data_IF_784274102920
#
_entry.id   IF_784274102920
#
_cell.length_a   1.000
_cell.length_b   1.000
_cell.length_c   1.000
_cell.angle_alpha   90.00
_cell.angle_beta   90.00
_cell.angle_gamma   90.00
#
_symmetry.space_group_name_H-M   'P 1'
#
loop_
_entity.id
_entity.type
_entity.pdbx_description
1 polymer ?
#
# COMPACT_ATOMS: atom_id res chain seq x y z
N UNK A 1 27.31 48.18 80.74
CA UNK A 1 27.18 46.66 81.42
C UNK A 1 27.18 45.98 80.44
N UNK A 2 27.98 44.48 81.19
CA UNK A 2 28.44 43.54 80.55
C UNK A 2 27.35 42.60 79.36
N UNK A 3 27.98 42.51 78.57
CA UNK A 3 28.26 41.33 78.00
C UNK A 3 28.93 40.71 76.77
N UNK A 4 30.27 39.71 76.84
CA UNK A 4 31.00 39.80 75.91
C UNK A 4 30.69 37.70 76.00
N UNK A 5 31.00 37.31 74.26
CA UNK A 5 31.39 36.16 73.95
C UNK A 5 29.78 35.38 72.80
N UNK A 6 29.90 34.63 72.26
CA UNK A 6 30.79 34.19 71.56
C UNK A 6 30.31 34.19 69.95
N UNK A 7 31.41 34.07 68.92
CA UNK A 7 30.79 33.61 67.38
C UNK A 7 31.79 34.14 66.38
N UNK A 8 32.88 34.03 66.34
CA UNK A 8 33.84 33.51 65.05
C UNK A 8 33.19 34.07 63.64
N UNK A 9 33.92 35.18 63.25
CA UNK A 9 34.93 35.01 62.05
C UNK A 9 34.46 34.21 60.56
N UNK A 10 33.92 35.52 59.56
CA UNK A 10 34.24 35.56 58.09
C UNK A 10 32.40 35.78 57.26
N UNK A 11 32.80 37.25 56.66
CA UNK A 11 31.82 37.76 55.52
C UNK A 11 33.23 37.69 54.66
N UNK A 12 33.43 38.11 53.07
CA UNK A 12 32.38 38.10 52.27
C UNK A 12 31.34 37.09 51.19
N UNK A 13 30.51 37.66 50.68
CA UNK A 13 29.99 37.12 49.17
C UNK A 13 31.21 37.94 48.27
N UNK A 14 31.95 37.05 46.88
CA UNK A 14 31.56 38.38 45.90
C UNK A 14 31.07 37.54 44.83
N UNK A 15 29.64 37.96 43.75
CA UNK A 15 28.99 37.75 42.97
C UNK A 15 29.88 37.31 41.96
N UNK A 16 28.87 36.59 40.77
CA UNK A 16 29.25 36.39 39.66
C UNK A 16 30.20 36.00 38.76
N UNK A 17 31.01 35.06 37.88
CA UNK A 17 30.79 35.28 36.39
C UNK A 17 30.78 33.94 35.75
N UNK A 18 29.99 33.73 34.98
CA UNK A 18 30.23 32.59 34.04
C UNK A 18 30.65 31.55 33.85
N UNK A 19 30.17 30.10 33.51
CA UNK A 19 30.03 28.88 32.43
C UNK A 19 29.15 27.71 32.67
N UNK A 20 28.18 27.53 31.87
CA UNK A 20 28.42 26.16 31.19
C UNK A 20 27.57 26.81 29.74
N UNK A 21 28.48 27.50 28.70
CA UNK A 21 27.58 27.23 27.43
C UNK A 21 28.39 26.29 26.70
N UNK A 22 29.68 26.07 26.64
CA UNK A 22 30.64 25.56 25.76
C UNK A 22 30.51 23.83 25.61
N UNK A 23 29.52 23.05 27.22
CA UNK A 23 29.55 22.06 27.12
C UNK A 23 28.35 21.35 26.21
N UNK A 24 27.21 22.04 26.12
CA UNK A 24 25.65 22.00 25.81
C UNK A 24 25.70 22.23 24.14
N UNK A 25 26.43 22.80 23.68
CA UNK A 25 26.68 23.23 22.45
C UNK A 25 27.61 22.58 21.47
N UNK A 26 28.52 21.85 22.37
CA UNK A 26 29.48 20.85 22.52
C UNK A 26 29.27 19.00 21.51
N UNK A 27 28.03 18.79 23.00
CA UNK A 27 27.11 17.86 22.70
C UNK A 27 26.05 17.39 21.83
N UNK A 28 25.62 18.40 21.22
CA UNK A 28 24.32 18.68 20.39
C UNK A 28 25.25 19.16 18.99
N UNK A 29 26.42 19.24 18.73
CA UNK A 29 27.18 19.11 17.56
C UNK A 29 27.46 17.70 17.45
N UNK A 30 28.20 16.92 18.49
CA UNK A 30 28.42 15.60 18.48
C UNK A 30 27.34 14.93 18.11
N UNK A 31 26.28 15.26 18.80
CA UNK A 31 24.80 14.47 18.63
C UNK A 31 24.36 14.59 16.97
N UNK A 32 24.19 16.15 16.42
CA UNK A 32 23.60 16.35 15.06
C UNK A 32 24.96 15.39 14.38
N UNK A 33 26.24 15.80 14.45
CA UNK A 33 27.33 14.58 13.51
C UNK A 33 26.90 13.43 13.77
N UNK A 34 27.16 12.67 14.81
CA UNK A 34 26.00 11.34 14.58
C UNK A 34 25.37 10.92 13.98
N UNK A 35 23.96 12.08 14.28
CA UNK A 35 22.92 11.79 13.28
C UNK A 35 22.78 11.48 11.91
N UNK A 36 24.08 12.86 11.49
CA UNK A 36 23.98 13.25 10.11
C UNK A 36 24.12 12.00 9.67
N UNK A 37 25.53 11.53 9.80
CA UNK A 37 26.25 10.45 9.99
C UNK A 37 25.78 9.17 9.51
N UNK A 38 25.12 8.61 10.41
CA UNK A 38 24.26 7.71 10.48
C UNK A 38 23.07 7.80 9.32
N UNK A 39 22.33 8.89 9.14
CA UNK A 39 21.24 9.39 8.18
C UNK A 39 22.03 9.45 6.92
N UNK A 40 23.34 9.88 6.45
CA UNK A 40 24.03 9.92 5.23
C UNK A 40 24.24 8.08 5.17
N UNK A 41 24.44 7.23 6.07
CA UNK A 41 25.00 6.08 5.70
C UNK A 41 24.43 5.57 5.51
N UNK A 42 22.64 5.41 6.16
CA UNK A 42 21.37 4.84 5.78
C UNK A 42 20.93 5.33 4.51
N UNK A 43 21.39 6.66 4.07
CA UNK A 43 20.72 6.94 2.35
C UNK A 43 21.14 6.17 1.83
N UNK A 44 22.64 6.20 1.87
CA UNK A 44 23.70 5.21 0.67
C UNK A 44 23.56 3.87 0.92
N UNK A 45 23.25 3.34 2.04
CA UNK A 45 23.11 2.36 1.78
C UNK A 45 21.94 1.72 1.33
N UNK A 46 20.69 2.35 1.33
CA UNK A 46 19.69 2.00 0.66
C UNK A 46 19.48 2.32 -0.77
N UNK A 47 19.99 3.54 -1.13
CA UNK A 47 20.30 3.32 -2.51
C UNK A 47 21.27 2.56 -3.45
N UNK A 48 22.46 1.86 -2.45
CA UNK A 48 22.94 0.36 -2.90
C UNK A 48 22.09 -0.38 -3.11
N UNK A 49 20.92 -0.95 -1.64
CA UNK A 49 20.05 -1.90 -1.44
C UNK A 49 18.85 -1.44 -3.04
N UNK A 50 19.01 -0.06 -3.30
CA UNK A 50 17.69 -0.34 -4.68
C UNK A 50 18.36 -0.89 -6.16
N UNK A 51 19.51 -0.48 -5.99
CA UNK A 51 20.52 -0.81 -7.18
C UNK A 51 20.41 -2.59 -7.40
N UNK A 52 20.84 -3.19 -6.18
CA UNK A 52 21.02 -4.29 -5.95
C UNK A 52 19.37 -5.33 -6.19
N UNK A 53 18.60 -4.74 -5.65
CA UNK A 53 17.02 -5.61 -6.34
C UNK A 53 16.96 -5.20 -7.54
N UNK A 54 16.95 -3.76 -8.23
CA UNK A 54 16.97 -3.57 -9.58
C UNK A 54 17.62 -4.82 -10.70
N UNK A 55 18.85 -4.96 -10.40
CA UNK A 55 19.80 -5.89 -10.79
C UNK A 55 19.33 -7.35 -10.63
N UNK A 56 18.65 -7.63 -9.36
CA UNK A 56 17.92 -9.31 -8.95
C UNK A 56 17.03 -9.51 -9.70
N UNK A 57 16.11 -8.48 -9.85
CA UNK A 57 14.44 -8.40 -10.47
C UNK A 57 14.89 -8.63 -11.80
N UNK A 58 16.08 -8.85 -12.28
CA UNK A 58 16.17 -9.35 -14.19
C UNK A 58 17.20 -10.66 -14.22
N UNK A 59 17.88 -11.03 -12.62
CA UNK A 59 18.13 -12.17 -12.91
C UNK A 59 17.66 -13.64 -13.38
N UNK A 60 18.74 -14.38 -14.04
CA UNK A 60 18.12 -15.71 -14.70
C UNK A 60 17.31 -16.83 -13.66
N UNK A 61 17.50 -16.49 -12.38
CA UNK A 61 17.00 -17.03 -11.25
C UNK A 61 15.98 -16.56 -10.90
N UNK A 62 14.95 -17.38 -11.09
CA UNK A 62 13.31 -16.78 -10.35
C UNK A 62 13.27 -16.54 -8.63
N UNK A 63 14.08 -17.38 -8.42
CA UNK A 63 14.11 -17.27 -6.57
C UNK A 63 15.00 -15.57 -6.19
N UNK A 64 15.35 -15.31 -6.99
CA UNK A 64 16.19 -14.12 -6.51
C UNK A 64 15.52 -12.71 -7.42
N UNK A 65 14.68 -13.39 -8.76
CA UNK A 65 13.62 -12.22 -8.52
C UNK A 65 12.66 -12.01 -7.83
N UNK A 66 12.23 -13.05 -7.48
CA UNK A 66 11.43 -12.84 -6.45
C UNK A 66 11.37 -12.51 -5.21
N UNK A 67 12.45 -12.63 -4.94
CA UNK A 67 13.48 -11.59 -3.49
C UNK A 67 13.51 -10.75 -3.68
N UNK A 68 13.60 -9.97 -4.88
CA UNK A 68 14.03 -8.85 -5.27
C UNK A 68 12.69 -8.38 -5.21
N UNK A 69 11.42 -8.53 -5.71
CA UNK A 69 10.07 -7.85 -5.61
C UNK A 69 9.61 -8.11 -4.33
N UNK A 70 9.77 -8.95 -3.48
CA UNK A 70 9.61 -8.76 -1.77
C UNK A 70 10.30 -7.92 -1.45
N UNK A 71 11.68 -7.69 -1.74
CA UNK A 71 12.69 -6.22 -1.58
C UNK A 71 12.20 -5.37 -1.21
N UNK A 72 11.52 -5.03 -2.67
CA UNK A 72 10.84 -3.75 -3.00
C UNK A 72 9.66 -3.12 -2.47
N UNK A 73 9.12 -4.41 -2.36
CA UNK A 73 7.49 -4.09 -0.70
C UNK A 73 8.08 -3.94 0.28
N UNK A 74 9.05 -4.52 0.92
CA UNK A 74 9.54 -3.89 2.05
C UNK A 74 10.11 -2.81 1.93
N UNK A 75 11.19 -2.03 0.87
CA UNK A 75 11.11 -0.81 1.10
C UNK A 75 10.31 0.23 0.92
N UNK A 76 9.16 -0.22 0.03
CA UNK A 76 8.09 0.58 -0.23
C UNK A 76 7.15 1.02 1.64
N UNK A 77 7.42 0.14 2.20
CA UNK A 77 6.53 0.05 3.66
C UNK A 77 7.79 0.86 4.66
N UNK A 78 8.80 0.36 4.57
CA UNK A 78 9.95 1.18 5.38
C UNK A 78 10.27 2.67 5.14
N UNK A 79 10.57 2.86 3.65
CA UNK A 79 11.15 4.42 3.08
C UNK A 79 10.61 4.66 2.33
N UNK A 80 8.68 4.69 1.97
CA UNK A 80 8.04 5.22 0.92
C UNK A 80 8.77 6.36 0.41
N UNK A 81 9.22 7.21 0.67
CA UNK A 81 10.19 8.41 0.38
C UNK A 81 10.82 8.19 -1.09
N UNK A 82 11.74 7.50 -0.43
CA UNK A 82 12.47 6.83 -1.79
C UNK A 82 12.02 6.09 -3.01
N UNK A 83 11.15 4.89 -2.35
CA UNK A 83 10.06 4.28 -3.75
C UNK A 83 9.35 5.56 -4.97
N UNK A 84 8.86 6.28 -3.64
CA UNK A 84 8.25 7.58 -4.16
C UNK A 84 9.46 8.33 -5.50
N UNK A 85 10.67 8.50 -4.75
CA UNK A 85 11.54 9.34 -5.71
C UNK A 85 11.79 8.60 -7.18
N UNK A 86 12.06 6.67 -6.91
CA UNK A 86 12.47 6.31 -8.24
C UNK A 86 11.23 5.02 -8.77
N UNK A 87 10.08 5.80 -8.47
CA UNK A 87 8.33 5.21 -9.03
C UNK A 87 8.96 4.85 -10.36
N UNK A 88 8.72 5.63 -11.57
CA UNK A 88 9.10 4.99 -12.66
C UNK A 88 9.88 3.56 -12.41
N UNK A 89 11.07 3.26 -12.30
CA UNK A 89 11.95 2.43 -12.24
C UNK A 89 11.51 1.19 -11.31
N UNK A 90 10.53 1.73 -10.35
CA UNK A 90 9.72 0.56 -9.20
C UNK A 90 8.70 -0.17 -10.22
N UNK A 91 8.43 0.70 -11.08
CA UNK A 91 6.67 0.42 -11.74
C UNK A 91 7.23 -0.27 -12.61
N UNK A 92 8.36 -0.29 -13.41
CA UNK A 92 9.25 -0.66 -14.42
C UNK A 92 9.43 -2.40 -13.87
N UNK A 93 10.25 -2.22 -12.78
CA UNK A 93 10.61 -3.53 -12.65
C UNK A 93 9.36 -4.46 -12.13
N UNK A 94 8.30 -3.87 -11.63
CA UNK A 94 7.43 -5.13 -10.95
C UNK A 94 6.61 -5.53 -12.14
N UNK A 95 5.97 -4.77 -13.09
CA UNK A 95 5.50 -4.59 -14.46
C UNK A 95 6.25 -5.89 -15.16
N UNK A 96 7.69 -5.76 -15.13
CA UNK A 96 8.37 -6.59 -15.77
C UNK A 96 8.21 -8.44 -14.99
N UNK A 97 8.19 -7.96 -13.58
CA UNK A 97 7.48 -9.61 -12.87
C UNK A 97 6.36 -10.07 -12.82
N UNK A 98 5.18 -9.42 -13.34
CA UNK A 98 4.24 -9.32 -13.63
C UNK A 98 3.56 -9.98 -14.79
N UNK A 99 5.13 -9.90 -15.53
CA UNK A 99 4.92 -10.75 -17.16
C UNK A 99 6.30 -11.57 -17.09
N UNK A 100 6.86 -11.83 -15.82
CA UNK A 100 7.66 -13.27 -15.49
C UNK A 100 7.13 -14.12 -16.30
N UNK A 101 7.99 -14.94 -17.51
CA UNK A 101 7.64 -15.92 -18.31
C UNK A 101 7.25 -17.47 -17.73
N UNK A 102 8.10 -17.55 -16.65
CA UNK A 102 8.09 -18.94 -16.10
C UNK A 102 7.08 -19.14 -14.29
N UNK A 103 7.52 -18.12 -13.62
CA UNK A 103 7.73 -18.06 -12.17
C UNK A 103 5.89 -17.33 -11.55
N UNK A 104 5.38 -18.15 -11.31
CA UNK A 104 3.95 -18.03 -10.31
C UNK A 104 4.46 -16.97 -9.72
N UNK A 105 5.52 -17.62 -8.48
CA UNK A 105 5.36 -16.84 -7.53
C UNK A 105 6.45 -15.39 -7.34
N UNK A 106 6.88 -15.34 -8.81
CA UNK A 106 7.49 -13.65 -9.17
C UNK A 106 5.82 -12.98 -9.26
N UNK A 107 5.44 -13.59 -10.23
CA UNK A 107 4.03 -12.97 -10.55
C UNK A 107 3.21 -12.35 -9.36
N UNK A 108 2.97 -13.50 -8.40
CA UNK A 108 2.42 -13.08 -7.29
C UNK A 108 3.14 -12.16 -6.45
N UNK A 109 4.04 -12.19 -5.88
CA UNK A 109 4.89 -11.12 -5.50
C UNK A 109 5.17 -9.88 -5.45
N UNK A 110 4.81 -9.36 -7.04
CA UNK A 110 4.84 -8.68 -7.77
C UNK A 110 3.14 -7.81 -8.07
N UNK A 111 2.48 -8.77 -7.72
CA UNK A 111 1.27 -8.04 -7.55
C UNK A 111 0.79 -7.48 -6.06
N UNK A 112 1.50 -8.24 -4.88
CA UNK A 112 1.57 -7.89 -3.94
C UNK A 112 2.30 -6.67 -3.47
N UNK A 113 3.10 -6.85 -4.31
CA UNK A 113 4.08 -5.07 -4.28
C UNK A 113 3.82 -4.25 -4.80
N UNK A 114 3.17 -4.50 -5.73
CA UNK A 114 2.20 -3.36 -6.94
C UNK A 114 0.91 -2.73 -5.53
N UNK A 115 0.46 -3.77 -5.12
CA UNK A 115 -0.70 -3.21 -3.93
C UNK A 115 -0.56 -2.79 -2.87
N UNK A 116 0.73 -2.73 -1.99
CA UNK A 116 1.49 -1.97 -1.27
C UNK A 116 1.85 -0.65 -1.94
N UNK A 117 2.21 -0.17 -3.35
CA UNK A 117 3.09 0.78 -3.54
C UNK A 117 1.78 1.59 -3.68
N UNK A 118 0.62 1.16 -4.59
CA UNK A 118 -0.85 2.01 -4.81
C UNK A 118 -0.99 2.65 -3.68
N UNK A 119 -1.20 1.95 -2.50
CA UNK A 119 -1.75 2.42 -1.68
C UNK A 119 -1.28 3.51 -0.68
N UNK A 120 0.65 3.45 -0.92
CA UNK A 120 1.28 4.58 -0.67
C UNK A 120 1.72 6.08 -1.65
N UNK A 121 1.44 5.51 -2.80
CA UNK A 121 1.33 7.04 -3.70
C UNK A 121 -0.03 7.41 -3.82
N UNK A 122 -1.37 7.08 -3.78
CA UNK A 122 -2.15 7.74 -3.74
C UNK A 122 -2.62 9.28 -4.05
N UNK A 123 -2.90 9.15 -5.24
CA UNK A 123 -3.23 10.72 -6.12
C UNK A 123 -2.08 10.72 -7.11
N UNK A 124 -1.54 9.94 -7.27
CA UNK A 124 0.02 9.90 -7.96
C UNK A 124 -0.49 9.14 -9.47
N UNK A 125 -0.64 9.78 -10.63
CA UNK A 125 -1.19 9.05 -12.28
C UNK A 125 0.11 8.00 -11.93
N UNK A 126 0.00 6.35 -12.68
CA UNK A 126 0.39 5.63 -13.06
C UNK A 126 1.29 5.72 -14.10
N UNK A 127 0.34 6.51 -15.28
CA UNK A 127 0.68 7.18 -16.41
C UNK A 127 1.09 5.80 -17.48
N UNK A 128 1.58 5.35 -18.27
CA UNK A 128 1.27 4.43 -19.29
C UNK A 128 1.08 2.79 -18.44
N UNK A 129 2.44 2.45 -17.14
CA UNK A 129 1.96 1.14 -16.67
C UNK A 129 0.90 0.96 -16.11
N UNK A 130 -0.26 2.26 -16.20
CA UNK A 130 -1.66 1.72 -15.61
C UNK A 130 -2.45 0.89 -16.79
N UNK A 131 -1.98 0.71 -18.13
CA UNK A 131 -2.52 -0.17 -19.11
C UNK A 131 -1.95 -1.32 -18.66
N UNK A 132 -0.25 -1.49 -18.71
CA UNK A 132 -0.02 -2.60 -18.79
C UNK A 132 0.00 -3.58 -17.31
N UNK A 133 -0.38 -2.72 -16.17
CA UNK A 133 -0.46 -3.48 -15.02
C UNK A 133 -2.04 -3.98 -15.08
N UNK A 134 -3.07 -3.27 -15.29
CA UNK A 134 -4.48 -3.55 -15.86
C UNK A 134 -4.97 -4.69 -16.75
N UNK A 135 -4.21 -4.77 -17.99
CA UNK A 135 -4.29 -5.88 -18.74
C UNK A 135 -3.57 -7.20 -18.24
N UNK A 136 -2.86 -7.09 -17.55
CA UNK A 136 -1.92 -8.03 -16.64
C UNK A 136 -2.63 -9.08 -15.46
N UNK A 137 -3.34 -8.39 -14.67
CA UNK A 137 -4.25 -8.02 -13.41
C UNK A 137 -5.24 -8.95 -13.68
N UNK A 138 -5.85 -8.43 -15.26
CA UNK A 138 -7.06 -9.39 -15.37
C UNK A 138 -6.80 -10.23 -16.14
N UNK A 139 -5.81 -10.67 -16.54
CA UNK A 139 -5.80 -12.15 -17.08
C UNK A 139 -5.73 -13.24 -15.71
N UNK A 140 -5.30 -12.40 -14.59
CA UNK A 140 -5.26 -13.48 -13.11
C UNK A 140 -6.50 -13.44 -12.41
N UNK A 141 -7.04 -12.83 -12.96
CA UNK A 141 -8.86 -12.67 -12.17
C UNK A 141 -9.07 -14.38 -12.25
N UNK A 142 -9.14 -15.05 -13.19
CA UNK A 142 -9.77 -16.60 -13.29
C UNK A 142 -8.55 -17.67 -13.17
N UNK A 143 -7.92 -17.09 -12.35
CA UNK A 143 -6.51 -18.17 -12.45
C UNK A 143 -7.00 -19.25 -11.64
N UNK A 144 -6.42 -20.79 -11.55
CA UNK A 144 -6.75 -21.73 -10.79
C UNK A 144 -5.94 -21.69 -9.40
N UNK A 145 -5.42 -20.74 -8.81
CA UNK A 145 -4.44 -20.45 -8.07
C UNK A 145 -5.22 -19.35 -7.31
N UNK A 146 -5.80 -19.97 -6.23
CA UNK A 146 -6.52 -19.38 -5.18
C UNK A 146 -5.73 -17.73 -5.09
N UNK A 147 -4.59 -17.81 -4.54
CA UNK A 147 -3.03 -16.45 -3.98
C UNK A 147 -3.20 -15.41 -5.11
N UNK A 148 -3.52 -16.42 -6.08
CA UNK A 148 -3.00 -15.44 -7.67
C UNK A 148 -4.51 -14.59 -7.71
N UNK A 149 -5.69 -15.36 -7.76
CA UNK A 149 -6.61 -14.72 -7.92
C UNK A 149 -7.05 -13.86 -6.86
N UNK A 150 -6.98 -14.25 -5.43
CA UNK A 150 -6.67 -12.90 -4.61
C UNK A 150 -6.00 -11.83 -4.50
N UNK A 151 -5.18 -11.65 -5.13
CA UNK A 151 -4.32 -10.72 -5.27
C UNK A 151 -4.17 -9.89 -6.81
N UNK A 152 -4.91 -10.96 -7.81
CA UNK A 152 -5.11 -10.25 -9.06
C UNK A 152 -7.48 -9.06 -8.51
N UNK A 153 -7.70 -9.56 -8.19
CA UNK A 153 -9.05 -8.92 -7.49
C UNK A 153 -8.68 -7.45 -6.45
N UNK A 154 -7.63 -7.80 -5.29
CA UNK A 154 -7.47 -6.59 -4.90
C UNK A 154 -6.49 -5.94 -5.28
N UNK A 155 -6.14 -5.83 -6.21
CA UNK A 155 -5.08 -4.95 -7.23
C UNK A 155 -6.19 -4.72 -8.20
N UNK A 156 -6.66 -5.01 -9.28
CA UNK A 156 -7.70 -4.65 -10.08
C UNK A 156 -8.32 -3.77 -9.31
N UNK A 157 -9.49 -4.37 -8.33
CA UNK A 157 -9.93 -3.21 -7.26
C UNK A 157 -9.25 -1.67 -6.58
N UNK A 158 -8.00 -2.27 -6.56
CA UNK A 158 -7.36 -0.76 -6.05
C UNK A 158 -7.46 0.61 -8.05
N UNK A 159 -6.81 -0.63 -8.71
CA UNK A 159 -6.35 0.21 -10.08
C UNK A 159 -7.98 1.00 -10.16
N UNK A 160 -9.01 0.83 -9.86
CA UNK A 160 -10.25 2.04 -9.91
C UNK A 160 -10.24 3.21 -9.84
N UNK A 161 -9.43 3.33 -8.44
CA UNK A 161 -8.79 4.61 -7.89
C UNK A 161 -8.31 5.13 -8.63
N UNK A 162 -7.00 4.59 -9.73
CA UNK A 162 -5.90 5.04 -10.71
C UNK A 162 -6.49 5.64 -12.06
N UNK A 163 -7.33 5.15 -12.38
CA UNK A 163 -7.90 5.15 -13.54
C UNK A 163 -8.26 7.00 -13.96
N UNK A 164 -8.61 7.93 -13.22
CA UNK A 164 -8.82 8.79 -13.53
C UNK A 164 -9.86 9.37 -14.82
N UNK A 165 -9.60 10.50 -15.05
CA UNK A 165 -10.37 11.06 -16.35
C UNK A 165 -9.43 10.58 -17.73
N UNK A 166 -8.11 10.36 -17.31
CA UNK A 166 -7.49 9.66 -18.84
C UNK A 166 -7.11 8.63 -19.08
N UNK A 167 -7.68 7.44 -18.01
CA UNK A 167 -7.73 6.18 -18.43
C UNK A 167 -9.01 5.66 -18.06
N UNK A 168 -10.14 6.32 -17.95
CA UNK A 168 -11.52 6.17 -17.44
C UNK A 168 -11.87 5.32 -18.55
N UNK A 169 -12.31 5.64 -19.92
CA UNK A 169 -12.85 4.75 -21.66
C UNK A 169 -12.31 3.35 -21.25
N UNK A 170 -10.71 3.80 -21.29
CA UNK A 170 -9.97 2.32 -21.28
C UNK A 170 -10.40 0.93 -19.87
N UNK A 171 -10.41 1.62 -18.63
CA UNK A 171 -10.55 0.83 -17.67
C UNK A 171 -12.36 0.08 -17.72
N UNK A 172 -13.54 1.36 -18.38
CA UNK A 172 -14.58 0.68 -18.39
C UNK A 172 -14.65 -0.13 -19.62
N UNK A 173 -13.74 -0.21 -20.37
CA UNK A 173 -13.86 -1.36 -21.24
C UNK A 173 -13.01 -2.17 -20.28
N UNK A 174 -12.19 -2.34 -20.17
CA UNK A 174 -11.39 -3.60 -19.30
C UNK A 174 -12.75 -4.16 -18.23
N UNK A 175 -13.51 -3.29 -17.29
CA UNK A 175 -14.29 -3.82 -16.29
C UNK A 175 -15.12 -4.63 -16.85
N UNK A 176 -16.18 -3.79 -17.91
CA UNK A 176 -17.04 -4.76 -18.69
C UNK A 176 -16.38 -5.93 -19.18
N UNK A 177 -14.89 -6.47 -19.68
CA UNK A 177 -15.11 -7.34 -20.11
C UNK A 177 -14.34 -8.11 -18.97
N UNK A 178 -14.30 -8.08 -17.85
CA UNK A 178 -14.21 -8.88 -16.40
C UNK A 178 -15.20 -8.98 -15.48
N UNK A 179 -16.90 -8.69 -16.27
CA UNK A 179 -17.75 -8.93 -15.93
C UNK A 179 -18.46 -10.38 -14.87
N UNK A 180 -17.82 -11.38 -16.16
CA UNK A 180 -18.21 -12.43 -16.21
C UNK A 180 -17.25 -13.15 -14.89
N UNK A 181 -15.96 -12.62 -14.90
CA UNK A 181 -14.98 -13.34 -13.74
C UNK A 181 -15.86 -12.70 -12.82
N UNK A 182 -15.65 -11.37 -11.69
CA UNK A 182 -16.19 -10.71 -11.28
C UNK A 182 -17.67 -11.55 -10.75
N UNK A 183 -18.56 -11.82 -11.47
CA UNK A 183 -19.98 -12.47 -11.27
C UNK A 183 -19.46 -13.91 -10.47
N UNK A 184 -19.05 -14.79 -11.04
CA UNK A 184 -18.72 -16.21 -10.67
C UNK A 184 -17.94 -16.02 -9.63
N UNK A 185 -16.81 -15.07 -9.43
CA UNK A 185 -16.06 -15.05 -8.24
C UNK A 185 -16.56 -14.59 -6.89
N UNK A 186 -17.86 -14.28 -7.07
CA UNK A 186 -18.73 -13.19 -5.79
C UNK A 186 -18.54 -14.66 -5.02
N UNK A 187 -18.93 -16.00 -5.50
CA UNK A 187 -18.86 -17.32 -4.96
C UNK A 187 -18.26 -17.92 -4.69
N UNK A 188 -16.75 -17.43 -4.90
CA UNK A 188 -15.72 -18.24 -4.79
C UNK A 188 -15.39 -19.60 -3.94
N UNK A 189 -14.64 -20.32 -4.01
CA UNK A 189 -14.59 -21.55 -3.60
C UNK A 189 -13.73 -20.97 -2.20
N UNK A 190 -13.10 -20.66 -2.53
CA UNK A 190 -12.06 -19.45 -1.20
C UNK A 190 -12.63 -18.52 -0.67
N UNK A 191 -13.02 -18.38 0.45
CA UNK A 191 -14.14 -17.29 0.84
C UNK A 191 -12.98 -16.09 1.63
N UNK A 192 -11.63 -15.67 0.67
CA UNK A 192 -10.64 -14.16 0.87
C UNK A 192 -11.13 -14.51 -0.96
N UNK A 193 -10.76 -14.99 -1.43
CA UNK A 193 -11.37 -14.69 -2.98
C UNK A 193 -12.71 -13.76 -2.94
N UNK A 194 -13.52 -14.84 -2.25
CA UNK A 194 -14.88 -14.32 -2.52
C UNK A 194 -14.94 -12.83 -1.61
N UNK A 195 -14.21 -12.67 -0.96
CA UNK A 195 -14.25 -11.11 -0.24
C UNK A 195 -13.77 -10.14 -0.81
N UNK A 196 -12.76 -10.65 -1.71
CA UNK A 196 -11.52 -9.74 -2.34
C UNK A 196 -12.71 -9.42 -3.65
N UNK A 197 -13.16 -9.89 -4.20
CA UNK A 197 -13.87 -10.02 -5.57
C UNK A 197 -15.19 -9.31 -5.14
N UNK A 198 -15.62 -9.35 -3.81
CA UNK A 198 -16.50 -8.32 -3.23
C UNK A 198 -16.37 -6.82 -3.22
N UNK A 199 -15.36 -7.17 -2.77
CA UNK A 199 -14.70 -5.45 -2.37
C UNK A 199 -14.12 -4.98 -4.15
N UNK A 200 -13.86 -5.38 -4.98
CA UNK A 200 -13.48 -5.01 -5.99
C UNK A 200 -14.53 -5.01 -7.18
N UNK A 201 -15.60 -5.68 -6.91
CA UNK A 201 -16.57 -5.18 -7.58
C UNK A 201 -17.65 -3.92 -7.45
N UNK A 202 -17.31 -3.69 -5.63
CA UNK A 202 -17.70 -2.39 -5.07
C UNK A 202 -17.11 -1.06 -5.79
N UNK A 203 -15.89 -1.49 -5.85
CA UNK A 203 -15.13 -0.20 -6.44
C UNK A 203 -14.67 0.33 -7.87
N UNK A 204 -15.29 -1.42 -8.64
CA UNK A 204 -15.80 -1.03 -9.70
C UNK A 204 -17.39 -0.50 -10.72
N UNK A 205 -17.84 -0.20 -9.70
CA UNK A 205 -19.32 -0.21 -9.72
C UNK A 205 -19.55 1.09 -10.16
N UNK A 206 -18.58 2.38 -10.34
CA UNK A 206 -18.68 3.42 -11.61
C UNK A 206 -18.62 3.05 -12.77
N UNK A 207 -17.89 2.13 -13.19
CA UNK A 207 -17.42 1.69 -14.51
C UNK A 207 -18.36 0.68 -14.71
N UNK A 208 -19.65 -0.18 -14.02
CA UNK A 208 -20.08 -0.71 -14.90
C UNK A 208 -21.50 -0.10 -14.99
N UNK A 209 -21.81 1.15 -14.18
CA UNK A 209 -22.74 1.89 -14.81
C UNK A 209 -23.03 2.28 -16.39
N UNK A 210 -24.03 1.83 -17.13
CA UNK A 210 -24.54 2.76 -18.43
C UNK A 210 -24.34 3.94 -18.38
N UNK A 211 -23.91 4.65 -19.23
CA UNK A 211 -24.09 5.86 -19.83
C UNK A 211 -25.09 5.53 -20.94
N UNK A 212 -26.78 5.62 -20.33
CA UNK A 212 -27.97 6.01 -21.86
C UNK A 212 -27.05 6.42 -22.67
N UNK A 213 -26.30 5.75 -23.53
CA UNK A 213 -25.80 5.95 -25.02
C UNK A 213 -26.36 4.76 -26.27
N UNK A 214 -27.56 4.39 -26.50
CA UNK A 214 -27.67 3.73 -27.43
C UNK A 214 -27.08 2.35 -27.37
N UNK A 215 -26.74 0.94 -26.71
CA UNK A 215 -26.71 -0.09 -27.48
C UNK A 215 -28.24 -0.44 -26.66
N UNK A 216 -29.03 -1.60 -26.94
CA UNK A 216 -29.36 -2.32 -26.81
C UNK A 216 -29.62 -3.61 -26.05
N UNK A 217 -28.98 -3.15 -24.49
CA UNK A 217 -28.46 -4.12 -23.99
C UNK A 217 -29.89 -4.93 -23.40
N UNK A 218 -29.86 -6.48 -23.40
CA UNK A 218 -31.08 -7.53 -22.91
C UNK A 218 -31.30 -6.97 -21.18
N UNK A 219 -32.76 -7.18 -21.16
CA UNK A 219 -32.94 -6.61 -19.94
C UNK A 219 -32.61 -7.80 -19.16
N UNK A 220 -32.23 -8.95 -19.17
CA UNK A 220 -31.69 -9.99 -18.13
C UNK A 220 -29.95 -9.26 -17.72
N UNK A 221 -29.18 -8.71 -18.46
CA UNK A 221 -27.87 -7.96 -18.05
C UNK A 221 -28.18 -7.06 -17.50
N UNK A 222 -29.41 -6.61 -17.29
CA UNK A 222 -29.73 -5.13 -16.36
C UNK A 222 -30.40 -6.27 -14.90
N UNK A 223 -31.12 -6.94 -15.13
CA UNK A 223 -31.37 -7.74 -14.12
C UNK A 223 -30.53 -8.56 -13.40
N UNK A 224 -29.58 -8.83 -13.87
CA UNK A 224 -27.98 -10.03 -13.23
C UNK A 224 -27.63 -8.71 -12.68
N UNK A 225 -27.44 -7.21 -13.03
CA UNK A 225 -26.39 -6.13 -12.39
C UNK A 225 -27.39 -5.50 -10.99
N UNK A 226 -28.80 -5.81 -10.92
CA UNK A 226 -29.55 -5.35 -9.72
C UNK A 226 -29.38 -6.23 -8.55
N UNK A 227 -29.62 -7.73 -9.39
CA UNK A 227 -29.56 -8.99 -7.91
C UNK A 227 -28.00 -8.80 -7.93
N UNK A 228 -27.36 -8.85 -8.70
CA UNK A 228 -25.66 -8.71 -7.90
C UNK A 228 -25.21 -7.60 -7.49
N UNK A 229 -25.90 -6.13 -7.39
CA UNK A 229 -25.92 -5.19 -6.42
C UNK A 229 -26.17 -5.43 -5.22
N UNK A 230 -27.56 -6.21 -5.30
CA UNK A 230 -28.09 -6.84 -4.02
C UNK A 230 -27.69 -7.73 -3.11
N UNK A 231 -27.22 -8.70 -3.87
CA UNK A 231 -26.64 -9.92 -3.17
C UNK A 231 -25.03 -9.13 -2.15
N UNK A 232 -24.52 -8.08 -3.08
CA UNK A 232 -23.64 -7.16 -2.27
C UNK A 232 -23.87 -6.58 -1.17
N UNK A 233 -25.37 -5.91 -1.12
CA UNK A 233 -25.81 -4.68 -0.36
C UNK A 233 -26.18 -5.58 1.17
N UNK A 234 -26.88 -6.53 0.68
CA UNK A 234 -27.86 -7.77 1.75
C UNK A 234 -27.12 -8.47 2.41
N UNK A 235 -25.42 -8.72 1.99
CA UNK A 235 -25.11 -9.11 2.79
C UNK A 235 -23.49 -8.27 3.75
N UNK A 236 -23.56 -7.12 3.72
CA UNK A 236 -22.98 -6.29 4.44
C UNK A 236 -23.54 -5.76 5.43
N UNK A 237 -24.48 -5.98 5.57
CA UNK A 237 -25.45 -6.14 7.35
C UNK A 237 -25.19 -6.73 7.95
N UNK A 238 -25.05 -8.29 7.30
CA UNK A 238 -24.84 -9.49 8.40
C UNK A 238 -23.45 -9.64 9.16
N UNK A 239 -22.21 -9.18 8.36
CA UNK A 239 -21.01 -8.72 8.99
C UNK A 239 -21.15 -7.41 10.27
N UNK A 240 -21.80 -6.68 10.49
CA UNK A 240 -21.73 -5.81 11.58
C UNK A 240 -21.99 -6.79 13.02
N UNK A 241 -20.85 -5.72 13.70
CA UNK A 241 -20.71 -6.07 14.99
C UNK A 241 -21.97 -6.42 15.77
N UNK A 242 -22.70 -7.45 16.44
CA UNK A 242 -23.06 -7.01 17.31
C UNK A 242 -22.87 -6.40 18.80
N UNK A 243 -23.82 -5.30 19.29
CA UNK A 243 -23.60 -4.55 19.96
C UNK A 243 -23.77 -5.49 21.58
N UNK A 244 -22.50 -6.05 22.80
CA UNK A 244 -22.98 -6.25 23.70
C UNK A 244 -24.25 -5.92 24.04
N UNK A 245 -24.92 -7.46 24.68
CA UNK A 245 -26.54 -7.17 25.12
C UNK A 245 -26.17 -6.00 26.84
N UNK A 246 -26.91 -5.56 27.27
CA UNK A 246 -27.06 -4.49 28.89
C UNK A 246 -26.79 -5.51 29.46
N UNK A 247 -25.45 -5.08 30.51
CA UNK A 247 -25.87 -6.12 31.74
C UNK A 247 -27.08 -5.87 32.66
N UNK A 248 -27.99 -7.11 32.71
CA UNK A 248 -28.99 -7.46 33.70
C UNK A 248 -29.36 -7.56 34.97
N UNK A 249 -30.58 -6.36 35.01
CA UNK A 249 -30.02 -6.36 37.14
C UNK A 249 -30.44 -7.77 37.56
N UNK A 250 -29.94 -8.09 38.43
CA UNK A 250 -29.86 -9.10 39.81
C UNK A 250 -29.89 -8.25 40.93
N UNK A 251 -30.95 -8.67 41.80
CA UNK A 251 -30.77 -8.35 42.94
C UNK A 251 -29.75 -8.14 44.03
#
# INVERSE_FOLDING_TARGET
MDQMEKGTLGQPLPMATTQPERKRTSVMSFLSKVSWKLKFQKRESLKNAFSILAEKARDPNDKKRHMAMRGLGTMACETPDKVRKYKKVVLDLLVHGLYDPVSTEVIHESMKTLTIILGKIQGKSLGSFFVDITLQTRTLLDDENDHLRYSAFILFGQLAAFAGRKWKKFFTSQVKQTQDSLLIHLQDRDPHVATACKTTFRACSPYLKERKENSFQSEEEQRNLKLCRQLVSERAGENAPRDPCPPGVIK
#
